data_IF_542662417531
#
_entry.id   IF_542662417531
#
_cell.length_a   1.000
_cell.length_b   1.000
_cell.length_c   1.000
_cell.angle_alpha   90.00
_cell.angle_beta   90.00
_cell.angle_gamma   90.00
#
_symmetry.space_group_name_H-M   'P 1'
#
loop_
_entity.id
_entity.type
_entity.pdbx_description
1 polymer ?
#
# COMPACT_ATOMS: atom_id res chain seq x y z
N UNK A 1 -16.55 -85.84 1.21
CA UNK A 1 -17.46 -86.43 0.08
C UNK A 1 -18.99 -85.42 0.10
N UNK A 2 -18.88 -84.26 -0.72
CA UNK A 2 -20.00 -83.47 -1.08
C UNK A 2 -20.54 -82.64 0.26
N UNK A 3 -21.18 -81.68 0.74
CA UNK A 3 -21.80 -80.70 0.02
C UNK A 3 -21.49 -79.14 0.37
N UNK A 4 -21.25 -78.25 -0.35
CA UNK A 4 -21.80 -77.39 -1.12
C UNK A 4 -22.72 -76.38 -0.30
N UNK A 5 -22.43 -75.27 -0.49
CA UNK A 5 -22.68 -74.04 -1.16
C UNK A 5 -23.23 -72.58 -0.87
N UNK A 6 -24.03 -71.41 -1.12
CA UNK A 6 -24.00 -69.73 -0.55
C UNK A 6 -23.32 -69.54 0.34
N UNK A 7 -22.69 -68.03 0.14
CA UNK A 7 -23.78 -66.96 -1.22
C UNK A 7 -22.26 -65.86 -1.09
N UNK A 8 -22.91 -65.14 -1.92
CA UNK A 8 -22.92 -63.75 -2.37
C UNK A 8 -21.44 -62.89 -1.76
N UNK A 9 -21.05 -62.01 -3.09
CA UNK A 9 -20.92 -60.83 -3.09
C UNK A 9 -20.62 -59.42 -2.27
N UNK A 10 -19.73 -59.43 -1.71
CA UNK A 10 -19.44 -57.59 -2.21
C UNK A 10 -18.06 -56.83 -2.26
N UNK A 11 -17.44 -56.77 -3.13
CA UNK A 11 -16.21 -55.78 -3.27
C UNK A 11 -16.52 -55.05 -3.39
N UNK A 12 -15.91 -54.04 -1.65
CA UNK A 12 -16.46 -53.26 -0.97
C UNK A 12 -14.81 -52.12 -1.75
N UNK A 13 -15.20 -51.48 -2.86
CA UNK A 13 -14.23 -50.63 -3.18
C UNK A 13 -14.70 -49.27 -2.33
N UNK A 14 -13.69 -49.08 -1.06
CA UNK A 14 -13.64 -47.82 -0.17
C UNK A 14 -13.02 -47.12 -1.30
N UNK A 15 -13.88 -46.18 -1.88
CA UNK A 15 -13.36 -45.17 -2.70
C UNK A 15 -12.95 -44.19 -1.60
N UNK A 16 -11.98 -43.62 -0.85
CA UNK A 16 -11.71 -42.87 -0.08
C UNK A 16 -11.03 -41.92 -1.06
N UNK A 17 -12.66 -40.87 -0.77
CA UNK A 17 -12.38 -39.38 -1.07
C UNK A 17 -11.31 -38.80 -0.15
N UNK A 18 -10.00 -38.59 -0.78
CA UNK A 18 -9.09 -37.52 0.01
C UNK A 18 -9.54 -36.10 -0.74
N UNK A 19 -10.43 -35.72 -0.43
CA UNK A 19 -11.28 -35.01 -0.47
C UNK A 19 -9.83 -33.88 0.99
N UNK A 20 -8.70 -33.38 0.57
CA UNK A 20 -8.11 -32.34 1.30
C UNK A 20 -8.87 -31.56 1.43
N UNK A 21 -9.86 -31.34 2.52
CA UNK A 21 -9.79 -29.92 3.23
C UNK A 21 -8.69 -29.37 3.71
N UNK A 22 -7.99 -28.78 2.11
CA UNK A 22 -7.28 -27.64 3.04
C UNK A 22 -7.50 -26.83 4.03
N UNK A 23 -7.10 -27.35 4.93
CA UNK A 23 -7.16 -26.51 6.31
C UNK A 23 -6.53 -25.07 6.43
N UNK A 24 -8.20 -24.40 6.71
CA UNK A 24 -8.17 -22.76 6.77
C UNK A 24 -7.19 -22.43 8.14
N UNK A 25 -6.33 -22.78 7.92
CA UNK A 25 -4.93 -22.01 8.74
C UNK A 25 -4.54 -20.93 8.73
N UNK A 26 -3.93 -20.27 9.20
CA UNK A 26 -3.28 -18.90 8.65
C UNK A 26 -1.37 -19.41 8.44
N UNK A 27 -1.34 -18.41 7.97
CA UNK A 27 0.46 -19.36 7.43
C UNK A 27 1.35 -18.67 8.68
N UNK A 28 2.21 -18.68 9.81
CA UNK A 28 2.72 -18.50 10.76
C UNK A 28 4.22 -17.72 9.85
N UNK A 29 4.09 -16.08 10.55
CA UNK A 29 5.01 -15.21 9.64
C UNK A 29 6.09 -15.32 10.23
N UNK A 30 5.86 -15.09 12.03
CA UNK A 30 7.29 -15.05 12.77
C UNK A 30 6.26 -15.48 14.03
N UNK A 31 7.17 -15.85 15.61
CA UNK A 31 6.18 -15.84 16.83
C UNK A 31 5.79 -14.70 16.86
N UNK A 32 3.61 -14.76 16.89
CA UNK A 32 3.27 -13.93 17.14
C UNK A 32 2.55 -13.11 16.03
N UNK A 33 2.59 -13.72 14.94
CA UNK A 33 2.25 -13.01 13.34
C UNK A 33 1.89 -14.00 12.34
N UNK A 34 0.56 -13.90 11.85
CA UNK A 34 0.08 -14.72 10.95
C UNK A 34 -0.57 -14.21 9.87
N UNK A 35 0.02 -14.91 8.45
CA UNK A 35 -0.79 -14.38 7.70
C UNK A 35 -1.61 -15.32 7.09
N UNK A 36 -3.36 -14.59 6.52
CA UNK A 36 -4.35 -15.19 6.09
C UNK A 36 -4.64 -14.58 4.48
N UNK A 37 -4.99 -15.44 3.90
CA UNK A 37 -5.68 -15.26 2.48
C UNK A 37 -7.01 -14.82 2.90
N UNK A 38 -7.78 -13.61 2.45
CA UNK A 38 -9.01 -13.80 2.94
C UNK A 38 -9.96 -14.22 1.35
N UNK A 39 -11.18 -14.31 2.00
CA UNK A 39 -12.16 -14.57 1.29
C UNK A 39 -12.68 -13.86 0.63
N UNK A 40 -13.72 -13.83 -0.43
CA UNK A 40 -14.14 -12.63 -1.11
C UNK A 40 -15.03 -11.53 0.22
N UNK A 41 -15.86 -12.43 0.89
CA UNK A 41 -16.73 -11.99 1.93
C UNK A 41 -15.81 -10.95 2.85
N UNK A 42 -14.58 -11.95 3.47
CA UNK A 42 -13.35 -10.68 4.72
C UNK A 42 -13.29 -9.86 3.55
N UNK A 43 -12.69 -10.08 2.53
CA UNK A 43 -11.98 -8.73 1.76
C UNK A 43 -13.01 -7.18 1.37
N UNK A 44 -14.63 -7.43 1.12
CA UNK A 44 -15.32 -7.19 1.19
C UNK A 44 -15.38 -6.05 2.38
N UNK A 45 -15.49 -6.68 3.20
CA UNK A 45 -16.01 -6.41 4.63
C UNK A 45 -14.60 -5.50 5.31
N UNK A 46 -13.31 -5.92 4.55
CA UNK A 46 -11.85 -5.11 5.16
C UNK A 46 -12.09 -3.67 3.84
N UNK A 47 -12.41 -3.69 2.88
CA UNK A 47 -12.94 -2.61 2.06
C UNK A 47 -13.75 -1.55 2.26
N UNK A 48 -14.49 -2.11 2.79
CA UNK A 48 -15.79 -1.16 2.95
C UNK A 48 -15.49 -0.43 4.15
N UNK A 49 -14.43 -0.86 4.92
CA UNK A 49 -14.33 0.22 6.51
C UNK A 49 -14.13 1.43 5.93
N UNK A 50 -15.18 2.52 6.63
CA UNK A 50 -15.05 4.21 6.68
C UNK A 50 -13.88 4.64 7.33
N UNK A 51 -12.00 4.15 7.12
CA UNK A 51 -11.02 4.36 7.72
C UNK A 51 -10.62 6.07 6.96
N UNK A 52 -9.21 6.16 7.40
CA UNK A 52 -8.75 7.47 7.73
C UNK A 52 -8.36 7.66 5.92
N UNK A 53 -8.16 6.50 5.42
CA UNK A 53 -8.64 6.60 3.60
C UNK A 53 -9.70 6.80 3.09
N UNK A 54 -10.57 6.06 3.31
CA UNK A 54 -11.91 6.29 2.70
C UNK A 54 -12.31 7.82 3.19
N UNK A 55 -12.20 8.07 4.01
CA UNK A 55 -12.79 9.66 5.01
C UNK A 55 -11.69 10.71 4.31
N UNK A 56 -10.47 10.11 3.53
CA UNK A 56 -9.47 11.41 3.04
C UNK A 56 -10.01 11.30 1.67
N UNK A 57 -10.57 10.69 0.81
CA UNK A 57 -10.20 10.86 -0.44
C UNK A 57 -11.68 11.70 -1.19
N UNK A 58 -10.91 12.46 -1.72
CA UNK A 58 -11.59 13.95 -2.58
C UNK A 58 -12.17 13.19 -3.75
N UNK A 59 -13.43 14.55 -3.99
CA UNK A 59 -14.28 13.83 -5.02
C UNK A 59 -13.91 13.71 -6.09
N UNK A 60 -12.38 14.25 -6.81
CA UNK A 60 -11.71 13.89 -7.78
C UNK A 60 -11.14 12.84 -8.29
N UNK A 61 -11.16 12.24 -6.97
CA UNK A 61 -10.01 10.77 -6.46
C UNK A 61 -10.99 9.72 -6.60
N UNK A 62 -11.93 9.88 -5.89
CA UNK A 62 -13.30 8.90 -6.53
C UNK A 62 -13.35 8.83 -7.77
N UNK A 63 -13.91 10.24 -8.60
CA UNK A 63 -14.25 9.67 -9.81
C UNK A 63 -13.20 9.30 -10.63
N UNK A 64 -11.64 9.33 -10.58
CA UNK A 64 -11.27 8.88 -11.09
C UNK A 64 -10.97 7.33 -11.01
N UNK A 65 -10.70 6.71 -9.80
CA UNK A 65 -10.51 5.76 -9.59
C UNK A 65 -11.90 4.58 -9.76
N UNK A 66 -12.98 5.36 -10.11
CA UNK A 66 -14.42 4.43 -10.42
C UNK A 66 -14.59 5.12 -12.00
N UNK A 67 -13.27 5.79 -12.53
CA UNK A 67 -13.26 6.04 -14.03
C UNK A 67 -15.21 6.77 -14.17
N UNK A 68 -15.73 7.29 -13.31
CA UNK A 68 -16.68 8.44 -13.77
C UNK A 68 -16.79 9.73 -13.76
N UNK A 69 -17.65 10.17 -14.96
CA UNK A 69 -18.00 11.84 -14.87
C UNK A 69 -18.62 11.97 -13.78
N UNK A 70 -18.06 13.60 -13.17
CA UNK A 70 -19.03 13.97 -12.10
C UNK A 70 -19.15 13.61 -10.58
N UNK A 71 -19.54 14.02 -9.72
CA UNK A 71 -19.58 13.85 -8.50
C UNK A 71 -19.56 11.65 -7.87
N UNK A 72 -18.88 11.15 -8.04
CA UNK A 72 -19.04 9.76 -6.98
C UNK A 72 -18.75 9.72 -5.43
N UNK A 73 -20.40 9.33 -5.09
CA UNK A 73 -20.11 8.87 -3.19
C UNK A 73 -19.55 8.57 -2.78
N UNK A 74 -19.03 8.41 -1.49
CA UNK A 74 -17.95 7.55 -0.34
C UNK A 74 -19.07 6.28 -1.02
N UNK A 75 -20.32 5.74 -0.57
CA UNK A 75 -21.18 4.72 -0.75
C UNK A 75 -21.17 4.18 -1.85
N UNK A 76 -21.18 4.76 -3.15
CA UNK A 76 -20.75 4.29 -4.64
C UNK A 76 -19.11 4.09 -4.84
N UNK A 77 -18.22 4.81 -4.40
CA UNK A 77 -16.98 4.18 -4.30
C UNK A 77 -16.67 2.60 -2.95
N UNK A 78 -17.03 2.88 -2.53
CA UNK A 78 -17.16 1.68 -1.37
C UNK A 78 -17.79 0.60 -1.83
N UNK A 79 -19.31 0.30 -2.87
CA UNK A 79 -19.51 -0.08 -3.52
C UNK A 79 -18.86 -1.15 -4.45
N UNK A 80 -18.18 0.05 -5.25
CA UNK A 80 -17.04 0.08 -6.43
C UNK A 80 -15.93 -0.91 -5.68
N UNK A 81 -15.25 -0.73 -5.46
CA UNK A 81 -13.81 -1.53 -4.75
C UNK A 81 -14.63 -2.96 -4.21
N UNK A 82 -15.68 -2.73 -3.00
CA UNK A 82 -16.13 -4.33 -2.98
C UNK A 82 -16.33 -5.20 -4.01
N UNK A 83 -17.06 -4.32 -5.50
CA UNK A 83 -17.05 -5.48 -6.62
C UNK A 83 -15.91 -5.81 -6.98
N UNK A 84 -14.89 -5.25 -6.62
CA UNK A 84 -12.93 -5.65 -7.40
C UNK A 84 -12.49 -6.23 -5.88
N UNK A 85 -13.31 -7.49 -5.47
CA UNK A 85 -12.25 -8.92 -4.74
C UNK A 85 -12.00 -9.54 -5.85
N UNK A 86 -11.65 -10.64 -5.42
CA UNK A 86 -11.61 -11.66 -6.24
C UNK A 86 -10.95 -12.94 -5.00
N UNK A 87 -11.42 -14.16 -5.72
CA UNK A 87 -11.08 -15.40 -4.99
C UNK A 87 -9.94 -15.43 -5.52
N UNK A 88 -8.88 -16.34 -4.25
CA UNK A 88 -7.35 -16.69 -4.49
C UNK A 88 -7.33 -17.83 -5.08
N UNK A 89 -6.79 -18.04 -6.38
CA UNK A 89 -6.71 -19.44 -6.80
C UNK A 89 -4.90 -19.58 -6.28
N UNK A 90 -5.17 -21.42 -6.54
CA UNK A 90 -4.20 -22.22 -5.92
C UNK A 90 -2.97 -22.05 -6.05
N UNK A 91 -2.48 -21.64 -7.25
CA UNK A 91 -1.56 -21.12 -7.92
C UNK A 91 -0.68 -20.21 -7.14
N UNK A 92 -1.67 -18.64 -6.68
CA UNK A 92 -1.19 -17.18 -6.66
C UNK A 92 -0.73 -17.79 -5.46
N UNK A 93 -1.85 -18.76 -4.03
CA UNK A 93 -1.45 -19.45 -2.97
C UNK A 93 -0.07 -19.75 -2.92
N UNK A 94 0.10 -21.02 -3.57
CA UNK A 94 1.47 -21.44 -3.42
C UNK A 94 2.17 -20.84 -3.58
N UNK A 95 2.54 -19.78 -4.47
CA UNK A 95 3.48 -18.55 -5.03
C UNK A 95 3.56 -17.83 -3.39
N UNK A 96 2.80 -17.13 -2.94
CA UNK A 96 3.11 -16.35 -1.89
C UNK A 96 3.01 -17.05 -0.42
N UNK A 97 2.54 -17.99 -0.28
CA UNK A 97 3.62 -19.20 0.65
C UNK A 97 4.97 -19.02 0.82
N UNK A 98 5.69 -19.46 -0.72
CA UNK A 98 7.00 -19.51 -1.24
C UNK A 98 7.99 -18.49 -0.40
N UNK A 99 6.94 -17.08 -0.82
CA UNK A 99 7.48 -15.66 -0.56
C UNK A 99 7.56 -15.80 0.94
N UNK A 100 6.14 -16.38 1.74
CA UNK A 100 6.45 -15.94 3.49
C UNK A 100 7.55 -16.79 3.94
N UNK A 101 7.28 -17.90 3.27
CA UNK A 101 8.75 -18.97 3.99
C UNK A 101 9.92 -18.24 3.64
N UNK A 102 10.17 -18.01 2.31
CA UNK A 102 11.52 -17.03 2.73
C UNK A 102 11.71 -15.89 3.30
N UNK A 103 10.52 -15.44 3.83
CA UNK A 103 10.81 -13.94 4.50
C UNK A 103 10.60 -13.89 6.06
N UNK A 104 10.65 -15.26 6.33
CA UNK A 104 10.18 -15.54 7.99
C UNK A 104 11.46 -15.66 8.75
N UNK A 105 12.60 -16.09 8.23
CA UNK A 105 14.34 -16.21 8.98
C UNK A 105 14.33 -14.39 8.96
N UNK A 106 14.09 -13.54 7.72
CA UNK A 106 14.36 -12.25 7.70
C UNK A 106 13.68 -11.16 8.48
N UNK A 107 12.33 -11.85 8.93
CA UNK A 107 11.65 -11.05 9.52
C UNK A 107 11.38 -11.34 11.32
N UNK A 108 11.90 -12.66 11.44
CA UNK A 108 12.02 -13.04 12.92
C UNK A 108 12.75 -11.96 13.51
N UNK A 109 13.85 -11.05 13.16
CA UNK A 109 14.27 -9.70 14.11
C UNK A 109 13.49 -8.81 14.41
N UNK A 110 12.12 -8.67 13.91
CA UNK A 110 11.45 -7.65 13.50
C UNK A 110 9.71 -8.44 14.18
N UNK A 111 9.95 -8.96 14.66
CA UNK A 111 8.50 -9.92 15.04
C UNK A 111 7.80 -8.64 16.10
N UNK A 112 8.73 -8.36 16.93
CA UNK A 112 7.88 -7.34 17.68
C UNK A 112 7.26 -6.13 16.92
N UNK A 113 7.61 -5.37 16.03
CA UNK A 113 6.70 -4.82 14.97
C UNK A 113 5.63 -5.16 14.17
N UNK A 114 5.86 -6.46 14.08
CA UNK A 114 4.58 -7.19 13.08
C UNK A 114 3.14 -7.38 13.80
N UNK A 115 2.29 -7.33 13.40
CA UNK A 115 0.89 -6.94 13.79
C UNK A 115 0.82 -8.52 14.20
N UNK A 116 -0.62 -8.87 14.85
CA UNK A 116 -1.23 -10.29 15.16
C UNK A 116 -1.08 -10.93 14.28
N UNK A 117 -1.64 -10.34 12.95
CA UNK A 117 -2.35 -10.91 11.54
C UNK A 117 -2.71 -9.74 11.11
N UNK A 118 -1.85 -10.48 9.33
CA UNK A 118 -2.12 -9.80 8.20
C UNK A 118 -2.95 -10.30 7.24
N UNK A 119 -3.86 -9.55 6.49
CA UNK A 119 -4.59 -9.95 5.65
C UNK A 119 -4.37 -9.82 3.98
N UNK A 120 -4.11 -11.18 3.04
CA UNK A 120 -3.46 -10.62 1.90
C UNK A 120 -5.29 -10.62 1.31
N UNK A 121 -5.46 -9.36 0.55
CA UNK A 121 -6.69 -9.50 -0.43
C UNK A 121 -6.58 -9.80 -1.47
N UNK A 122 -6.95 -10.22 -2.72
CA UNK A 122 -7.14 -10.05 -4.01
C UNK A 122 -8.16 -8.83 -5.20
N UNK A 123 -7.38 -8.17 -5.54
CA UNK A 123 -8.61 -7.65 -6.31
C UNK A 123 -8.42 -7.40 -7.80
N UNK A 124 -9.34 -7.07 -9.03
CA UNK A 124 -9.29 -6.95 -9.96
C UNK A 124 -7.60 -5.72 -10.74
N UNK A 125 -7.95 -5.18 -9.85
CA UNK A 125 -6.67 -3.72 -9.88
C UNK A 125 -7.31 -2.69 -10.19
N UNK A 126 -8.41 -2.61 -10.59
CA UNK A 126 -9.41 -1.45 -11.18
C UNK A 126 -9.45 -0.60 -9.49
N UNK A 127 -9.44 -0.84 -8.62
CA UNK A 127 -9.71 -0.15 -7.19
C UNK A 127 -8.93 0.96 -6.76
N UNK A 128 -7.28 0.37 -7.37
CA UNK A 128 -6.04 1.51 -7.12
C UNK A 128 -5.34 1.63 -8.14
N UNK A 129 -5.69 1.61 -9.29
CA UNK A 129 -5.13 1.80 -10.59
C UNK A 129 -3.70 0.54 -10.51
N UNK A 130 -4.05 -0.85 -10.68
CA UNK A 130 -3.44 -1.77 -10.34
C UNK A 130 -2.20 -1.61 -10.13
N UNK A 131 -1.83 -0.49 -9.03
CA UNK A 131 -0.85 -0.54 -7.72
C UNK A 131 -0.86 -1.58 -6.44
N UNK A 132 -0.69 -2.11 -5.68
CA UNK A 132 -0.69 -2.68 -4.63
C UNK A 132 -0.39 -1.89 -3.70
N UNK A 133 -1.29 -2.06 -2.64
CA UNK A 133 -1.15 -0.92 -1.41
C UNK A 133 -2.08 -1.70 0.34
N UNK A 134 -1.59 -1.30 0.77
CA UNK A 134 -1.83 -1.90 2.54
C UNK A 134 -3.39 -0.84 2.92
N UNK A 135 -4.03 -1.38 3.82
CA UNK A 135 -5.10 -1.12 4.34
C UNK A 135 -5.22 -1.24 5.73
N UNK A 136 -4.57 -0.70 7.12
CA UNK A 136 -4.85 -1.05 7.99
C UNK A 136 -3.58 -2.37 8.14
N UNK A 137 -3.98 -3.51 8.71
CA UNK A 137 -3.21 -4.91 8.56
C UNK A 137 -2.82 -5.90 7.40
N UNK A 138 -3.64 -5.11 6.44
CA UNK A 138 -3.94 -6.12 4.64
C UNK A 138 -3.11 -5.52 4.19
N UNK A 139 -3.10 -6.11 3.10
CA UNK A 139 -1.85 -5.72 1.86
C UNK A 139 -3.28 -6.60 0.76
N UNK A 140 -3.44 -5.99 -0.40
CA UNK A 140 -4.36 -6.10 -1.38
C UNK A 140 -3.16 -6.28 -2.29
N UNK A 141 -3.68 -6.68 -3.59
CA UNK A 141 -2.29 -7.61 -4.42
C UNK A 141 -3.83 -7.34 -5.52
N UNK A 142 -3.43 -6.80 -7.13
CA UNK A 142 -3.95 -6.95 -8.16
C UNK A 142 -3.55 -8.10 -8.45
N UNK A 143 -4.44 -8.70 -9.16
CA UNK A 143 -4.53 -10.20 -9.87
C UNK A 143 -3.35 -9.87 -10.49
N UNK A 144 -2.66 -8.85 -11.72
CA UNK A 144 -1.32 -8.87 -12.45
C UNK A 144 -0.64 -9.19 -11.49
N UNK A 145 -0.44 -8.34 -9.98
CA UNK A 145 1.07 -8.34 -8.98
C UNK A 145 0.57 -9.92 -8.92
N UNK A 146 -0.34 -10.12 -8.03
CA UNK A 146 -0.39 -11.59 -7.48
C UNK A 146 0.56 -12.75 -8.52
N UNK A 147 0.58 -12.52 -10.11
CA UNK A 147 0.79 -13.21 -10.48
C UNK A 147 2.54 -12.85 -10.66
N UNK A 148 2.94 -12.08 -10.67
CA UNK A 148 4.21 -12.18 -10.47
C UNK A 148 5.52 -13.07 -10.24
N UNK A 149 6.50 -12.94 -10.68
CA UNK A 149 7.29 -13.84 -10.05
C UNK A 149 7.65 -14.28 -8.39
N UNK A 150 7.92 -14.65 -7.82
CA UNK A 150 8.53 -14.82 -6.29
C UNK A 150 9.77 -14.28 -6.03
N UNK A 151 10.77 -13.88 -6.87
CA UNK A 151 11.47 -13.23 -6.37
C UNK A 151 10.56 -11.62 -6.45
N UNK A 152 9.83 -11.34 -7.34
CA UNK A 152 8.93 -9.72 -7.43
C UNK A 152 8.26 -9.26 -6.33
N UNK A 153 7.03 -10.73 -6.16
CA UNK A 153 6.57 -11.04 -5.05
C UNK A 153 7.48 -10.45 -3.52
N UNK A 154 8.64 -11.47 -3.56
CA UNK A 154 9.09 -10.88 -2.09
C UNK A 154 9.68 -9.67 -2.09
N UNK A 155 10.00 -9.01 -2.95
CA UNK A 155 9.78 -7.92 -2.86
C UNK A 155 9.43 -6.47 -2.75
N UNK A 156 8.12 -6.70 -3.38
CA UNK A 156 6.40 -6.29 -3.26
C UNK A 156 6.11 -6.44 -1.54
N UNK A 157 6.36 -8.12 -1.13
CA UNK A 157 6.13 -8.03 0.40
C UNK A 157 6.56 -7.39 1.51
N UNK A 158 8.11 -6.87 0.76
CA UNK A 158 8.48 -6.20 2.34
C UNK A 158 8.39 -4.90 2.20
N UNK A 159 8.07 -4.22 0.42
CA UNK A 159 7.51 -3.07 0.84
C UNK A 159 6.45 -2.52 1.37
N UNK A 160 4.89 -3.96 1.17
CA UNK A 160 3.41 -3.98 1.34
C UNK A 160 4.20 -3.69 3.63
N UNK A 161 4.75 -4.87 4.07
CA UNK A 161 5.00 -4.80 5.26
C UNK A 161 5.47 -3.98 5.93
N UNK A 162 6.73 -3.01 5.10
CA UNK A 162 6.97 -1.79 6.09
C UNK A 162 5.91 -0.71 6.37
N UNK A 163 4.82 -0.29 5.54
CA UNK A 163 3.67 0.12 5.74
C UNK A 163 2.80 -0.28 6.86
N UNK A 164 2.80 -1.45 6.94
CA UNK A 164 2.04 -1.91 7.99
C UNK A 164 3.36 -1.61 9.68
N UNK A 165 4.33 -2.09 9.60
CA UNK A 165 4.93 -2.24 10.86
C UNK A 165 4.68 -0.25 10.52
N UNK A 166 5.25 0.96 10.01
CA UNK A 166 5.12 1.70 10.43
C UNK A 166 4.48 2.16 10.94
N UNK A 167 2.95 1.66 10.29
CA UNK A 167 1.27 2.82 10.66
C UNK A 167 1.08 2.04 12.14
N UNK A 168 1.54 0.81 12.29
CA UNK A 168 1.48 0.14 13.96
C UNK A 168 2.47 1.32 14.97
N UNK A 169 3.39 1.58 14.62
CA UNK A 169 4.42 2.18 15.57
C UNK A 169 5.21 3.60 15.02
N UNK A 170 3.78 4.76 15.20
CA UNK A 170 4.45 5.90 15.27
C UNK A 170 5.26 6.70 15.50
N UNK A 171 6.02 6.19 16.42
CA UNK A 171 7.42 6.89 17.00
C UNK A 171 8.09 6.09 16.20
N UNK A 172 8.25 4.61 16.15
CA UNK A 172 9.73 4.38 15.24
C UNK A 172 9.34 5.22 13.77
N UNK A 173 8.34 5.61 13.25
CA UNK A 173 8.04 5.67 12.07
C UNK A 173 8.70 7.20 11.81
N UNK A 174 8.27 8.23 13.01
CA UNK A 174 8.36 9.41 13.32
C UNK A 174 10.38 9.36 13.18
N UNK A 175 10.79 8.33 13.45
CA UNK A 175 12.49 8.65 14.11
C UNK A 175 12.51 7.69 12.57
N UNK A 176 12.32 6.75 11.78
CA UNK A 176 12.73 6.61 10.48
C UNK A 176 12.35 7.13 9.83
N UNK A 177 11.71 8.59 9.69
CA UNK A 177 11.40 9.42 8.66
C UNK A 177 12.36 10.37 8.99
N UNK A 178 12.79 10.72 10.16
CA UNK A 178 14.36 11.55 10.56
C UNK A 178 15.53 10.92 10.11
N UNK A 179 15.66 10.33 9.66
CA UNK A 179 16.56 9.09 8.91
C UNK A 179 17.11 10.29 7.35
N UNK A 180 15.73 10.02 7.01
CA UNK A 180 15.49 11.11 5.64
C UNK A 180 15.13 12.24 5.65
N UNK A 181 15.85 13.09 6.68
CA UNK A 181 15.46 14.51 6.78
C UNK A 181 13.87 15.34 6.77
N UNK A 182 13.56 14.05 6.96
CA UNK A 182 11.53 14.61 7.31
C UNK A 182 11.40 14.75 9.17
N UNK A 183 10.47 15.54 9.53
CA UNK A 183 10.31 16.32 10.53
C UNK A 183 9.03 16.36 10.87
N UNK A 184 8.64 16.07 11.52
CA UNK A 184 6.57 15.85 12.83
C UNK A 184 6.39 17.73 12.61
N UNK A 185 5.44 17.80 11.24
CA UNK A 185 4.88 19.21 11.49
C UNK A 185 3.50 19.09 12.34
N UNK A 186 2.28 18.13 12.11
CA UNK A 186 0.93 18.34 12.00
C UNK A 186 0.50 18.22 10.96
N UNK A 187 -0.62 17.67 10.69
CA UNK A 187 -1.64 17.44 9.41
C UNK A 187 -1.23 18.58 8.36
N UNK A 188 -0.75 18.34 7.17
CA UNK A 188 -1.09 19.03 6.34
C UNK A 188 -1.95 18.85 5.23
N UNK A 189 -2.68 20.07 4.84
CA UNK A 189 -3.57 19.97 3.79
C UNK A 189 -3.74 20.98 2.88
N UNK A 190 -4.13 20.37 1.76
CA UNK A 190 -4.11 21.54 0.36
C UNK A 190 -4.83 22.58 0.42
N UNK A 191 -5.10 23.88 0.27
CA UNK A 191 -5.29 24.86 0.57
C UNK A 191 -6.78 25.16 -0.51
N UNK A 192 -8.01 26.03 -0.25
CA UNK A 192 -8.83 26.30 -1.14
C UNK A 192 -9.47 25.04 -1.86
N UNK A 193 -9.08 25.40 -3.31
CA UNK A 193 -9.91 24.60 -4.39
C UNK A 193 -8.54 23.55 -5.19
N UNK A 194 -7.74 23.42 -4.39
CA UNK A 194 -6.80 22.30 -4.12
C UNK A 194 -7.47 21.13 -3.21
N UNK A 195 -8.10 21.09 -2.34
CA UNK A 195 -8.25 19.86 -1.58
C UNK A 195 -9.55 18.73 -2.45
N UNK A 196 -10.74 19.64 -3.20
CA UNK A 196 -11.46 18.59 -3.83
C UNK A 196 -10.92 17.94 -5.01
N UNK A 197 -9.14 17.84 -5.30
CA UNK A 197 -8.52 17.46 -6.38
C UNK A 197 -7.16 16.88 -5.54
N UNK A 198 -7.52 16.42 -4.45
CA UNK A 198 -6.34 15.51 -3.33
C UNK A 198 -6.30 14.68 -3.99
N UNK A 199 -5.04 13.46 -4.69
CA UNK A 199 -4.99 12.24 -4.28
C UNK A 199 -4.39 11.66 -3.23
N UNK A 200 -5.17 10.57 -2.45
CA UNK A 200 -3.91 10.25 -1.60
C UNK A 200 -3.33 8.79 -2.41
N UNK A 201 -2.30 9.03 -0.55
CA UNK A 201 -1.91 7.54 -0.76
C UNK A 201 -2.24 6.37 0.13
N UNK A 202 -3.04 5.39 0.13
CA UNK A 202 -3.77 4.54 1.28
C UNK A 202 -2.40 4.33 1.91
N UNK A 203 -1.07 4.01 1.63
CA UNK A 203 -0.20 3.41 2.40
C UNK A 203 0.24 4.84 3.23
N UNK A 204 0.01 5.74 3.03
CA UNK A 204 0.13 7.36 3.93
C UNK A 204 -0.71 8.01 3.68
N UNK A 205 -2.22 8.04 4.08
CA UNK A 205 -3.26 8.83 3.83
C UNK A 205 -3.40 10.17 4.37
N UNK A 206 -2.58 10.25 5.48
CA UNK A 206 -2.03 11.92 6.18
C UNK A 206 -0.82 12.37 5.53
N UNK A 207 -0.50 13.31 5.46
CA UNK A 207 0.95 14.02 5.61
C UNK A 207 1.14 14.73 6.62
N UNK A 208 1.89 13.93 7.71
CA UNK A 208 2.02 15.44 8.56
C UNK A 208 3.57 15.35 9.26
N UNK A 209 4.50 15.63 7.98
CA UNK A 209 5.78 15.29 8.45
C UNK A 209 6.12 16.38 7.31
N UNK A 210 7.06 17.14 7.37
CA UNK A 210 7.52 18.13 6.33
C UNK A 210 9.09 17.82 6.02
N UNK A 211 9.58 18.39 5.34
CA UNK A 211 11.20 18.36 5.26
C UNK A 211 12.06 19.52 4.65
N UNK A 212 12.88 20.17 5.00
CA UNK A 212 13.65 21.29 4.75
C UNK A 212 14.29 21.55 3.33
N UNK A 213 13.56 22.65 2.90
CA UNK A 213 14.76 22.51 1.32
C UNK A 213 15.12 24.30 1.31
N UNK A 214 15.57 24.52 0.46
CA UNK A 214 16.46 25.96 -0.09
C UNK A 214 16.56 26.20 -1.24
N UNK A 215 15.70 27.50 -2.18
CA UNK A 215 15.49 28.04 -2.95
C UNK A 215 16.19 29.66 -2.97
N UNK A 216 16.92 29.59 -3.81
CA UNK A 216 18.11 30.58 -3.88
C UNK A 216 18.57 31.10 -2.71
N UNK A 217 19.00 30.31 -1.96
CA UNK A 217 19.46 30.63 -0.92
C UNK A 217 18.50 30.74 0.60
N UNK A 218 18.02 30.99 -0.08
CA UNK A 218 16.19 30.95 1.20
C UNK A 218 15.70 29.81 1.79
N UNK A 219 15.62 29.19 2.94
CA UNK A 219 15.14 28.19 3.55
C UNK A 219 14.04 27.88 3.82
N UNK A 220 13.67 27.09 3.44
CA UNK A 220 11.64 26.61 3.25
C UNK A 220 11.26 25.46 4.19
N UNK A 221 10.64 25.35 4.70
CA UNK A 221 9.51 23.49 5.26
C UNK A 221 8.92 23.45 3.96
N UNK A 222 9.19 22.44 4.03
CA UNK A 222 7.79 21.31 2.60
C UNK A 222 7.21 20.61 3.30
N UNK A 223 5.97 20.04 2.68
CA UNK A 223 5.59 18.90 3.06
C UNK A 223 5.08 18.27 1.51
N UNK A 224 5.57 16.82 1.31
CA UNK A 224 4.88 16.59 -0.02
C UNK A 224 3.49 16.39 -0.06
N UNK A 225 2.79 16.68 -1.51
CA UNK A 225 1.85 16.84 -1.35
C UNK A 225 1.10 16.38 -3.08
N UNK A 226 0.31 15.40 -2.88
CA UNK A 226 -0.35 15.16 -4.08
C UNK A 226 -2.03 15.22 -4.91
N UNK A 227 -2.14 15.79 -6.14
CA UNK A 227 -3.43 16.26 -6.10
C UNK A 227 -3.19 16.53 -8.11
N UNK A 228 -4.52 15.74 -8.35
CA UNK A 228 -4.94 16.02 -10.04
C UNK A 228 -4.58 17.71 -10.31
N UNK A 229 -3.53 17.74 -11.67
CA UNK A 229 -3.48 18.92 -12.40
C UNK A 229 -4.45 19.16 -12.81
N UNK A 230 -6.30 18.63 -13.13
CA UNK A 230 -6.95 18.66 -13.70
C UNK A 230 -8.20 19.18 -12.86
N UNK A 231 -9.35 20.03 -12.85
CA UNK A 231 -10.22 19.78 -11.25
C UNK A 231 -11.34 18.76 -11.71
N UNK A 232 -11.48 18.07 -12.68
CA UNK A 232 -12.32 17.12 -12.91
C UNK A 232 -11.15 16.11 -13.80
N UNK A 233 -11.93 14.58 -13.35
CA UNK A 233 -11.60 13.44 -13.90
C UNK A 233 -12.63 13.60 -15.37
N UNK A 234 -12.31 13.49 -16.41
CA UNK A 234 -12.87 13.34 -17.91
C UNK A 234 -12.59 11.55 -18.43
N UNK A 235 -13.52 11.01 -17.91
CA UNK A 235 -13.61 9.60 -18.85
C UNK A 235 -13.44 9.41 -20.33
N UNK A 236 -13.29 10.93 -20.71
CA UNK A 236 -12.77 10.81 -22.22
C UNK A 236 -11.77 11.04 -23.00
N UNK A 237 -10.88 11.42 -22.05
CA UNK A 237 -9.45 11.42 -22.04
C UNK A 237 -9.05 10.33 -21.25
N UNK A 238 -9.88 9.49 -20.05
CA UNK A 238 -9.51 8.32 -19.45
C UNK A 238 -8.39 7.59 -18.56
N UNK A 239 -7.93 7.02 -18.64
CA UNK A 239 -6.72 6.56 -17.61
C UNK A 239 -7.25 6.00 -16.59
N UNK A 240 -5.61 5.93 -15.51
CA UNK A 240 -6.20 6.11 -14.05
C UNK A 240 -5.91 7.55 -13.39
N UNK A 241 -5.90 7.60 -12.58
CA UNK A 241 -5.49 8.53 -11.65
C UNK A 241 -4.03 8.99 -11.59
N UNK A 242 -3.20 8.19 -11.66
CA UNK A 242 -1.85 8.53 -12.35
C UNK A 242 -1.95 9.29 -13.09
N UNK A 243 -2.20 9.14 -14.20
CA UNK A 243 -2.09 10.08 -15.48
C UNK A 243 -2.58 11.43 -15.21
N UNK A 244 -2.95 11.85 -14.02
CA UNK A 244 -3.68 13.21 -13.61
C UNK A 244 -2.72 14.02 -12.52
N UNK A 245 -2.21 12.76 -11.74
CA UNK A 245 -1.34 13.05 -10.69
C UNK A 245 -0.33 14.18 -10.72
N UNK A 246 0.07 14.91 -9.65
CA UNK A 246 1.22 15.88 -9.73
C UNK A 246 2.17 15.63 -8.41
N UNK A 247 2.83 15.46 -8.05
CA UNK A 247 3.71 15.16 -7.19
C UNK A 247 4.08 16.82 -6.74
N UNK A 248 4.09 17.84 -5.71
CA UNK A 248 5.20 18.75 -5.47
C UNK A 248 5.40 18.72 -4.06
N UNK A 249 6.50 19.17 -3.30
CA UNK A 249 6.88 20.30 -2.65
C UNK A 249 6.00 21.45 -2.02
N UNK A 250 5.16 21.36 -1.15
CA UNK A 250 4.22 22.94 -0.81
C UNK A 250 4.68 23.01 0.37
N UNK A 251 5.10 24.74 0.41
CA UNK A 251 5.65 25.28 1.07
C UNK A 251 4.94 25.39 2.71
N UNK A 252 5.19 25.40 3.56
CA UNK A 252 4.00 24.85 5.00
C UNK A 252 4.87 25.99 5.74
N UNK A 253 4.07 26.95 6.67
CA UNK A 253 4.23 26.87 7.82
C UNK A 253 4.39 26.25 8.92
N UNK A 254 5.65 25.84 9.59
CA UNK A 254 5.99 24.30 10.55
C UNK A 254 5.03 24.68 12.01
N UNK A 255 4.80 25.57 12.34
CA UNK A 255 4.05 25.76 13.38
C UNK A 255 2.68 25.59 13.35
N UNK A 256 2.07 25.67 12.32
CA UNK A 256 0.60 25.71 12.16
C UNK A 256 0.04 24.46 10.76
N UNK A 257 1.14 24.02 10.29
CA UNK A 257 0.92 23.11 8.89
C UNK A 257 0.14 24.25 7.80
N UNK A 258 -0.06 25.04 8.08
CA UNK A 258 -0.71 25.95 7.34
C UNK A 258 0.59 26.27 5.79
N UNK A 259 -0.46 25.67 4.63
CA UNK A 259 0.30 26.43 3.22
C UNK A 259 0.54 27.93 3.15
N UNK A 260 2.03 28.34 2.47
CA UNK A 260 2.00 29.61 2.14
C UNK A 260 1.95 29.65 1.32
N UNK A 261 0.56 31.23 1.35
CA UNK A 261 0.25 31.88 0.40
C UNK A 261 0.70 32.84 -0.38
N UNK A 262 1.09 32.86 -1.35
CA UNK A 262 1.57 33.96 -2.37
C UNK A 262 0.20 34.50 -3.20
N UNK A 263 -0.23 35.53 -3.47
CA UNK A 263 -1.51 35.93 -4.42
C UNK A 263 -2.59 34.90 -3.81
N UNK A 264 -2.76 34.49 -3.01
CA UNK A 264 -3.74 33.48 -3.03
C UNK A 264 -3.92 31.91 -3.58
N UNK A 265 -2.45 32.06 -3.52
CA UNK A 265 -2.30 30.37 -3.88
C UNK A 265 -1.11 29.81 -3.28
N UNK A 266 -1.22 28.35 -3.28
CA UNK A 266 0.12 27.84 -2.21
C UNK A 266 1.47 28.07 -2.84
N UNK A 267 2.53 27.81 -2.63
CA UNK A 267 3.89 28.06 -3.37
C UNK A 267 4.43 26.43 -3.05
N UNK A 268 4.31 25.99 -4.84
CA UNK A 268 5.03 24.33 -4.80
C UNK A 268 5.87 24.66 -5.50
N UNK A 269 6.96 23.64 -5.34
CA UNK A 269 7.83 23.31 -5.91
C UNK A 269 8.09 22.26 -6.46
N UNK A 270 8.80 21.73 -7.27
CA UNK A 270 9.60 20.92 -7.98
C UNK A 270 10.55 19.86 -7.40
N UNK A 271 10.67 18.37 -6.70
CA UNK A 271 11.92 18.08 -6.09
C UNK A 271 13.10 18.45 -6.80
N UNK A 272 13.11 18.59 -7.98
CA UNK A 272 14.60 19.46 -8.68
C UNK A 272 14.81 20.48 -8.31
N UNK A 273 14.05 21.22 -8.13
CA UNK A 273 14.18 22.43 -8.40
C UNK A 273 14.24 23.43 -7.14
N UNK A 274 14.58 22.49 -6.09
CA UNK A 274 15.08 22.78 -4.50
C UNK A 274 16.26 22.15 -4.11
N UNK A 275 17.24 22.81 -3.64
CA UNK A 275 18.76 22.58 -2.65
C UNK A 275 17.93 21.66 -1.60
N UNK A 276 18.36 20.54 -1.11
CA UNK A 276 19.04 19.87 0.24
C UNK A 276 17.78 18.75 0.06
N UNK A 277 16.89 18.50 -0.70
CA UNK A 277 15.95 17.82 -0.84
C UNK A 277 16.82 16.30 -1.11
N UNK A 278 16.93 16.03 -2.12
CA UNK A 278 18.12 14.31 -2.46
C UNK A 278 19.23 14.71 -1.54
N UNK A 279 19.78 15.41 -0.89
CA UNK A 279 20.98 15.31 0.04
C UNK A 279 20.42 14.81 1.20
N UNK A 280 19.39 15.37 1.64
CA UNK A 280 18.67 14.45 2.39
C UNK A 280 17.33 13.44 2.32
N UNK A 281 16.95 13.18 1.82
CA UNK A 281 16.44 11.72 1.22
C UNK A 281 17.36 10.62 0.67
N UNK A 282 18.57 11.09 -0.07
CA UNK A 282 19.29 10.03 -0.53
C UNK A 282 18.96 9.41 -2.37
N UNK A 283 19.27 8.85 -2.82
CA UNK A 283 19.25 8.81 -3.97
C UNK A 283 19.16 7.11 -4.47
N UNK A 284 18.92 6.27 -3.55
CA UNK A 284 18.32 4.99 -3.68
C UNK A 284 17.25 4.71 -4.13
N UNK A 285 16.51 5.38 -4.28
CA UNK A 285 15.03 5.24 -5.07
C UNK A 285 14.34 6.33 -5.66
N UNK A 286 13.82 6.46 -7.08
CA UNK A 286 12.63 7.27 -7.77
C UNK A 286 11.45 7.44 -7.04
N UNK A 287 11.56 6.93 -6.17
CA UNK A 287 9.56 6.54 -5.43
C UNK A 287 9.41 7.54 -3.96
N UNK A 288 9.92 8.75 -4.69
CA UNK A 288 9.83 10.21 -3.97
C UNK A 288 8.76 10.88 -3.27
N UNK A 289 7.54 10.19 -3.51
CA UNK A 289 6.29 11.21 -3.24
C UNK A 289 5.72 11.32 -2.04
N UNK A 290 6.28 10.32 -1.11
CA UNK A 290 6.26 10.55 0.15
C UNK A 290 7.14 9.72 1.10
N UNK A 291 7.54 10.18 2.06
CA UNK A 291 9.07 9.42 2.71
C UNK A 291 8.35 8.28 3.63
N UNK A 292 7.47 7.75 3.20
CA UNK A 292 6.94 6.46 3.67
C UNK A 292 7.24 5.41 2.32
N UNK A 293 7.28 5.84 1.13
CA UNK A 293 7.47 4.85 0.19
C UNK A 293 8.69 5.17 0.10
N UNK A 294 9.56 6.53 0.30
CA UNK A 294 11.32 6.23 -0.26
C UNK A 294 11.77 5.23 1.24
N UNK A 295 11.24 5.13 2.15
CA UNK A 295 11.62 4.26 3.21
C UNK A 295 11.16 2.42 2.95
N UNK A 296 9.65 2.87 2.30
CA UNK A 296 9.07 1.34 2.13
C UNK A 296 10.49 0.74 1.05
N UNK A 297 10.84 1.77 -0.02
CA UNK A 297 11.66 0.99 -0.83
C UNK A 297 12.96 0.58 -0.30
N UNK A 298 14.02 1.77 0.54
CA UNK A 298 15.00 1.30 1.52
C UNK A 298 15.00 -0.20 2.22
N UNK A 299 13.79 -0.18 2.73
CA UNK A 299 13.47 -1.67 3.51
C UNK A 299 13.34 -2.75 2.90
N UNK A 300 13.10 -2.10 1.49
CA UNK A 300 13.44 -3.27 0.36
C UNK A 300 15.05 -4.18 0.25
N UNK A 301 15.36 -2.89 -0.15
CA UNK A 301 16.88 -3.27 -0.09
C UNK A 301 17.94 -3.90 1.23
N UNK A 302 17.46 -3.47 1.96
CA UNK A 302 17.51 -4.03 3.57
C UNK A 302 17.57 -5.50 3.37
N UNK A 303 16.52 -6.08 3.10
CA UNK A 303 15.77 -7.17 3.37
C UNK A 303 15.97 -7.79 2.70
N UNK A 304 16.41 -7.22 1.51
CA UNK A 304 17.42 -8.10 -0.15
C UNK A 304 18.84 -8.13 0.14
N UNK A 305 19.52 -7.78 1.02
CA UNK A 305 20.96 -7.22 0.91
C UNK A 305 21.58 -6.47 0.00
N UNK A 306 20.78 -5.88 -0.69
CA UNK A 306 20.50 -5.06 -2.05
C UNK A 306 22.26 -4.62 -2.02
N UNK A 307 23.47 -4.70 -2.78
CA UNK A 307 24.56 -4.15 -2.98
C UNK A 307 24.68 -2.93 -3.76
N UNK A 308 25.78 -1.69 -3.58
CA UNK A 308 25.84 -0.77 -4.56
C UNK A 308 24.79 -0.43 -4.70
N UNK A 309 24.01 0.21 -3.34
CA UNK A 309 23.59 1.27 -2.91
C UNK A 309 24.25 2.89 -3.38
N UNK A 310 23.59 3.98 -3.93
CA UNK A 310 23.71 5.38 -3.67
C UNK A 310 24.35 6.19 -2.69
N UNK A 311 23.63 5.61 -1.75
CA UNK A 311 23.22 5.95 -0.08
C UNK A 311 23.25 4.77 0.46
N UNK A 312 24.50 4.34 0.70
CA UNK A 312 24.03 2.91 2.01
C UNK A 312 23.64 3.53 3.27
N UNK A 313 24.38 4.31 3.73
CA UNK A 313 24.16 4.71 5.23
C UNK A 313 22.55 4.84 4.81
N UNK A 314 21.71 5.06 4.91
CA UNK A 314 20.10 4.91 4.57
C UNK A 314 19.70 3.79 4.19
#
# INVERSE_FOLDING_TARGET
MHYLCRCLYLLQVTLVAFGLTEAKADLSLTNGCSVHFATVAEAKAHLAKGDVYIKGLSPFERAAKTKQAGPVSTEQYIEFIQNQTLEWDATDKAKLREVIAAAKPKLAKFAKHLPKRITLIKTTGKDEGAAPYTRGTSIILPRRTASQSAKGLERLFYHELFHIISRGNPRLRDQLYEIIGYKKCGVVSLPGDMMPRRISNPDAPVVEHCIRVSKGGVSHWVAPVLFSRTPKYDPKVGGTFFRYLEFRLMQIDRKTSAAILKDSKPLLFKPDAVEGFFEQIGRNTNYIIHPEETLANNFVHLMTAKQDLKNPEI
#
